data_IF_613054369040
#
_entry.id   IF_613054369040
#
_cell.length_a   1.000
_cell.length_b   1.000
_cell.length_c   1.000
_cell.angle_alpha   90.00
_cell.angle_beta   90.00
_cell.angle_gamma   90.00
#
_symmetry.space_group_name_H-M   'P 1'
#
loop_
_entity.id
_entity.type
_entity.pdbx_description
1 polymer ?
#
# COMPACT_ATOMS: atom_id res chain seq x y z
N UNK A 1 -7.87 -1.35 -13.30
CA UNK A 1 -6.94 -0.63 -12.57
C UNK A 1 -5.96 -1.36 -11.80
N UNK A 2 -4.73 -1.11 -11.55
CA UNK A 2 -4.06 -2.03 -10.90
C UNK A 2 -3.06 -0.79 -9.64
N UNK A 3 -2.36 -1.55 -8.84
CA UNK A 3 -1.75 -1.05 -8.06
C UNK A 3 -0.30 -1.68 -7.93
N UNK A 4 0.69 -0.67 -7.54
CA UNK A 4 2.00 -1.33 -7.58
C UNK A 4 2.43 -1.26 -5.62
N UNK A 5 2.73 -2.57 -5.03
CA UNK A 5 2.97 -2.71 -3.61
C UNK A 5 4.13 -2.54 -3.03
N UNK A 6 4.76 -1.46 -2.96
CA UNK A 6 6.62 -1.11 -2.33
C UNK A 6 6.81 -1.72 -0.76
N UNK A 7 7.57 -2.63 -0.79
CA UNK A 7 8.23 -2.50 0.82
C UNK A 7 8.37 -1.75 1.38
N UNK A 8 8.05 -1.74 2.89
CA UNK A 8 8.49 -0.43 3.88
C UNK A 8 10.11 -0.69 3.50
N UNK A 9 11.20 0.06 3.89
CA UNK A 9 12.52 -0.01 4.08
C UNK A 9 13.22 -0.25 3.27
N UNK A 10 13.29 -0.84 1.95
CA UNK A 10 14.18 -0.08 0.63
C UNK A 10 13.68 0.90 0.23
N UNK A 11 15.27 1.23 0.00
CA UNK A 11 15.14 3.07 -0.60
C UNK A 11 15.25 2.45 -2.24
N UNK A 12 14.59 2.89 -2.86
CA UNK A 12 14.19 3.12 -4.12
C UNK A 12 14.89 3.79 -4.46
N UNK A 13 16.55 3.95 -4.71
CA UNK A 13 16.90 5.03 -5.73
C UNK A 13 16.46 4.59 -6.94
N UNK A 14 15.72 5.18 -7.74
CA UNK A 14 15.04 5.47 -9.28
C UNK A 14 16.55 5.86 -9.69
N UNK A 15 16.99 5.30 -10.41
CA UNK A 15 18.62 5.65 -11.47
C UNK A 15 17.65 5.70 -12.82
N UNK A 16 17.55 6.67 -13.23
CA UNK A 16 17.20 6.70 -14.90
C UNK A 16 18.02 6.14 -15.64
N UNK A 17 17.82 5.22 -16.26
CA UNK A 17 18.19 4.55 -17.27
C UNK A 17 17.13 4.79 -18.24
N UNK A 18 17.82 5.76 -19.47
CA UNK A 18 16.93 5.88 -20.58
C UNK A 18 16.81 4.13 -21.61
N UNK A 19 15.58 3.82 -21.59
CA UNK A 19 15.63 3.07 -23.41
C UNK A 19 15.43 1.81 -22.37
N UNK A 20 15.29 0.93 -21.44
CA UNK A 20 14.59 -0.08 -20.77
C UNK A 20 12.97 0.02 -20.23
N UNK A 21 12.04 -0.09 -20.62
CA UNK A 21 11.18 -0.26 -20.18
C UNK A 21 11.07 -1.01 -18.57
N UNK A 22 10.98 -0.86 -17.75
CA UNK A 22 11.30 -1.15 -16.31
C UNK A 22 10.24 -2.84 -16.04
N UNK A 23 10.97 -3.79 -16.63
CA UNK A 23 10.58 -4.82 -15.58
C UNK A 23 10.25 -5.00 -14.68
N UNK A 24 8.97 -4.86 -14.30
CA UNK A 24 8.78 -5.11 -13.35
C UNK A 24 9.26 -6.15 -11.89
N UNK A 25 10.38 -5.24 -11.00
CA UNK A 25 10.77 -5.56 -9.96
C UNK A 25 9.33 -5.96 -9.10
N UNK A 26 9.20 -7.40 -8.92
CA UNK A 26 8.37 -7.74 -8.27
C UNK A 26 8.28 -7.14 -6.42
N UNK A 27 8.12 -5.95 -6.07
CA UNK A 27 8.04 -5.09 -5.24
C UNK A 27 6.79 -5.79 -3.83
N UNK A 28 6.18 -7.04 -4.47
CA UNK A 28 5.28 -7.86 -3.89
C UNK A 28 6.40 -9.07 -3.30
N UNK A 29 6.46 -9.31 -2.10
CA UNK A 29 7.38 -10.25 -1.72
C UNK A 29 7.25 -11.55 -0.77
N UNK A 30 5.58 -11.19 -0.97
CA UNK A 30 4.23 -11.99 0.45
C UNK A 30 4.16 -11.10 1.58
N UNK A 31 4.25 -12.30 2.64
CA UNK A 31 3.47 -11.21 3.57
C UNK A 31 4.25 -10.30 4.32
N UNK A 32 4.00 -8.70 4.35
CA UNK A 32 4.81 -7.97 4.71
C UNK A 32 3.58 -6.67 4.80
N UNK A 33 4.74 -5.70 5.66
CA UNK A 33 4.27 -4.34 5.69
C UNK A 33 4.03 -3.41 4.22
N UNK A 34 3.07 -2.88 3.25
CA UNK A 34 3.04 -2.08 1.77
C UNK A 34 2.53 -0.85 1.67
N UNK A 35 2.96 0.09 1.11
CA UNK A 35 2.41 0.86 0.80
C UNK A 35 1.69 0.68 -0.72
N UNK A 36 0.52 0.55 -0.81
CA UNK A 36 -0.13 0.56 -2.20
C UNK A 36 -0.13 1.69 -3.25
N UNK A 37 0.58 1.74 -4.27
CA UNK A 37 1.00 3.13 -5.09
C UNK A 37 -0.78 2.42 -6.29
N UNK A 38 -1.23 3.69 -6.73
CA UNK A 38 -2.02 3.55 -8.06
C UNK A 38 -1.30 3.77 -9.13
N UNK A 39 -1.30 3.21 -10.45
CA UNK A 39 0.24 3.08 -11.65
C UNK A 39 -0.48 4.17 -12.50
N UNK A 40 -1.33 5.29 -11.88
CA UNK A 40 -2.05 6.50 -12.71
C UNK A 40 -1.56 7.21 -12.16
N UNK A 41 -1.34 7.39 -10.87
CA UNK A 41 -1.11 8.66 -10.15
C UNK A 41 -0.14 8.36 -8.57
N UNK A 42 0.84 8.22 -8.94
CA UNK A 42 2.24 7.84 -8.75
C UNK A 42 2.54 8.99 -6.92
N UNK A 43 1.95 9.92 -6.66
CA UNK A 43 1.76 10.85 -5.99
C UNK A 43 0.74 10.86 -4.64
N UNK A 44 -0.22 9.36 -5.07
CA UNK A 44 -1.60 9.67 -3.75
C UNK A 44 -1.12 7.86 -3.41
N UNK A 45 -1.79 7.76 -2.84
CA UNK A 45 -1.39 5.89 -2.30
C UNK A 45 -3.19 5.45 -1.70
N UNK A 46 -2.93 4.29 -1.31
CA UNK A 46 -4.30 3.59 -0.79
C UNK A 46 -4.37 4.55 0.75
N UNK A 47 -5.47 5.13 1.34
CA UNK A 47 -5.53 5.41 2.21
C UNK A 47 -6.83 5.27 3.13
N UNK A 48 -6.95 4.58 4.73
CA UNK A 48 -8.08 4.19 5.28
C UNK A 48 -8.36 5.83 5.47
N UNK A 49 -9.35 6.33 5.78
CA UNK A 49 -9.74 7.69 5.73
C UNK A 49 -9.34 8.17 7.63
N UNK A 50 -9.01 8.79 7.69
CA UNK A 50 -8.20 8.84 9.03
C UNK A 50 -7.68 8.10 9.89
N UNK A 51 -7.23 6.27 9.70
CA UNK A 51 -7.40 5.00 9.94
C UNK A 51 -8.04 5.40 11.43
N UNK A 52 -9.01 5.50 10.66
CA UNK A 52 -10.31 5.08 11.64
C UNK A 52 -10.89 3.48 11.93
N UNK A 53 -11.52 3.51 12.93
CA UNK A 53 -11.73 2.29 13.28
C UNK A 53 -13.51 2.11 13.02
N UNK A 54 -14.51 3.29 12.83
CA UNK A 54 -15.76 2.89 12.47
C UNK A 54 -16.31 2.49 11.26
N UNK A 55 -17.60 1.40 11.31
CA UNK A 55 -17.62 0.56 10.27
C UNK A 55 -18.12 1.51 9.32
N UNK A 56 -17.56 1.02 7.74
CA UNK A 56 -18.14 1.91 6.87
C UNK A 56 -17.08 2.83 6.35
N UNK A 57 -16.27 2.76 7.01
CA UNK A 57 -15.04 3.88 6.84
C UNK A 57 -14.25 3.74 5.64
N UNK A 58 -14.40 4.67 4.54
CA UNK A 58 -14.06 5.06 3.15
C UNK A 58 -12.17 4.62 3.31
N UNK A 59 -12.16 3.75 1.84
CA UNK A 59 -10.59 3.57 1.57
C UNK A 59 -10.70 4.74 0.29
N UNK A 60 -10.01 5.35 -0.03
CA UNK A 60 -9.42 6.52 -0.81
C UNK A 60 -8.37 6.76 -1.05
N UNK A 61 -8.12 7.32 -2.81
CA UNK A 61 -6.83 7.60 -3.16
C UNK A 61 -6.51 9.10 -2.70
N UNK A 62 -5.65 9.05 -1.40
CA UNK A 62 -5.58 10.17 -1.08
C UNK A 62 -3.58 10.91 -1.10
N UNK A 63 -3.42 11.96 -0.43
CA UNK A 63 -2.08 12.33 -0.68
C UNK A 63 -0.90 11.43 -0.04
N UNK A 64 0.41 11.74 -0.93
CA UNK A 64 1.48 10.66 0.05
C UNK A 64 1.39 11.02 1.08
N UNK A 65 1.33 10.88 2.52
CA UNK A 65 1.42 10.68 4.18
C UNK A 65 3.05 9.86 4.18
N UNK A 66 3.93 10.74 4.54
CA UNK A 66 5.05 9.95 4.86
C UNK A 66 5.70 10.21 6.24
N UNK A 67 5.21 11.15 7.38
CA UNK A 67 4.82 11.42 8.89
C UNK A 67 4.95 10.13 9.62
N UNK A 68 5.12 10.19 10.92
CA UNK A 68 4.77 8.85 11.79
C UNK A 68 3.08 9.25 12.63
N UNK A 69 2.44 10.42 12.16
CA UNK A 69 0.88 10.55 12.65
C UNK A 69 -0.10 9.92 11.88
N UNK A 70 -0.05 9.72 10.48
CA UNK A 70 -0.98 10.02 9.68
C UNK A 70 0.01 9.21 8.52
N UNK A 71 1.42 8.54 8.36
CA UNK A 71 1.79 7.50 7.25
C UNK A 71 1.14 5.98 7.30
N UNK A 72 1.11 5.80 8.81
CA UNK A 72 0.49 4.52 9.49
C UNK A 72 -0.85 4.55 8.67
N UNK A 73 -1.64 5.70 8.36
CA UNK A 73 -3.25 5.72 7.40
C UNK A 73 -3.25 4.64 6.18
N UNK A 74 -1.62 5.07 5.51
CA UNK A 74 -1.66 4.61 3.80
C UNK A 74 -0.64 3.10 4.08
N UNK A 75 -0.66 2.54 4.78
CA UNK A 75 0.44 1.54 5.60
C UNK A 75 -0.52 0.06 5.85
N UNK A 76 -0.18 -1.18 5.00
CA UNK A 76 -1.19 -2.40 4.98
C UNK A 76 -0.57 -3.25 5.11
N UNK A 77 -0.72 -4.24 6.22
CA UNK A 77 -0.32 -5.81 5.89
C UNK A 77 -1.04 -6.43 5.67
N UNK A 78 -0.01 -7.89 5.07
CA UNK A 78 -0.29 -8.26 3.99
C UNK A 78 -0.45 -9.55 4.93
N UNK A 79 -1.28 -10.29 5.17
CA UNK A 79 -0.96 -11.24 5.98
C UNK A 79 -1.40 -12.45 4.86
N UNK A 80 -0.69 -13.54 5.37
CA UNK A 80 -0.86 -15.01 4.98
C UNK A 80 -1.97 -15.44 5.09
N UNK A 81 -3.19 -15.75 4.01
CA UNK A 81 -4.23 -16.69 5.27
C UNK A 81 -4.49 -17.78 4.34
N UNK A 82 -3.37 -18.46 4.08
CA UNK A 82 -3.32 -20.07 3.20
C UNK A 82 -3.50 -19.74 1.63
N UNK A 83 -3.39 -20.40 0.84
CA UNK A 83 -3.96 -20.66 -0.83
C UNK A 83 -3.79 -19.26 -1.12
N UNK A 84 -2.55 -19.04 -1.03
CA UNK A 84 -1.99 -17.53 -1.95
C UNK A 84 -3.20 -16.64 -1.85
N UNK A 85 -4.02 -16.92 -0.49
CA UNK A 85 -4.87 -15.30 0.00
C UNK A 85 -4.20 -14.93 1.12
N UNK A 86 -4.65 -13.13 1.04
CA UNK A 86 -4.26 -12.70 2.09
C UNK A 86 -5.37 -11.88 2.68
N UNK A 87 -4.76 -11.62 3.98
CA UNK A 87 -5.66 -10.24 5.03
C UNK A 87 -5.15 -9.29 4.59
N UNK A 88 -6.23 -8.32 4.39
CA UNK A 88 -4.98 -6.58 4.06
C UNK A 88 -5.88 -5.54 5.09
N UNK A 89 -5.03 -5.37 6.38
CA UNK A 89 -5.24 -4.76 7.56
C UNK A 89 -4.43 -3.52 7.60
N UNK A 90 -5.20 -2.32 8.04
CA UNK A 90 -4.20 -1.34 7.98
C UNK A 90 -3.47 -1.00 9.74
N UNK A 91 -2.24 -0.53 9.12
CA UNK A 91 -1.38 -0.41 10.29
C UNK A 91 -1.30 0.47 11.40
N UNK A 92 -2.60 1.37 10.95
CA UNK A 92 -2.87 2.55 12.09
C UNK A 92 -4.05 1.70 13.00
N UNK A 93 -5.46 1.32 12.44
CA UNK A 93 -6.14 0.96 12.86
C UNK A 93 -6.51 -0.71 13.74
N UNK A 94 -5.77 -1.37 13.07
CA UNK A 94 -5.61 -3.40 12.75
C UNK A 94 -6.79 -3.70 11.85
N UNK A 95 -7.95 -2.84 11.56
CA UNK A 95 -8.91 -2.99 10.63
C UNK A 95 -8.76 -3.86 9.66
N UNK A 96 -9.85 -4.36 9.19
CA UNK A 96 -9.58 -5.31 7.92
C UNK A 96 -10.22 -4.75 6.36
N UNK A 97 -9.58 -4.58 5.23
CA UNK A 97 -9.96 -4.21 3.92
C UNK A 97 -11.30 -5.35 3.63
N UNK A 98 -12.39 -4.65 3.55
CA UNK A 98 -13.48 -5.77 2.94
C UNK A 98 -14.31 -4.96 1.68
N UNK A 99 -14.76 -5.75 0.87
CA UNK A 99 -15.79 -5.15 -0.18
C UNK A 99 -17.18 -5.51 0.23
N UNK A 100 -18.03 -4.75 0.30
CA UNK A 100 -19.75 -4.47 -0.18
C UNK A 100 -19.94 -4.67 -0.98
#
# INVERSE_FOLDING_TARGET
MGYVLSEQGKIHTHALCPGRLPHQQLDFTGPNLYIAIPRHAENKRLNLDSGKKEDGTKLQLFSSMDDSTYGPDQRFLFAYAGKDEYLIINAKSGTYLTSA
#
